data_IF_540231422787
#
_entry.id   IF_540231422787
#
_cell.length_a   1.000
_cell.length_b   1.000
_cell.length_c   1.000
_cell.angle_alpha   90.00
_cell.angle_beta   90.00
_cell.angle_gamma   90.00
#
_symmetry.space_group_name_H-M   'P 1'
#
loop_
_entity.id
_entity.type
_entity.pdbx_description
1 polymer ?
#
# COMPACT_ATOMS: atom_id res chain seq x y z
N UNK A 1 9.55 1.74 50.04
CA UNK A 1 8.56 0.24 48.98
C UNK A 1 7.37 1.43 48.11
N UNK A 2 7.31 2.03 48.44
CA UNK A 2 5.74 2.85 47.13
C UNK A 2 6.49 3.86 46.18
N UNK A 3 7.44 4.38 46.47
CA UNK A 3 8.24 4.76 45.02
C UNK A 3 8.75 3.73 43.83
N UNK A 4 9.22 2.73 44.56
CA UNK A 4 9.59 1.44 43.44
C UNK A 4 8.84 1.17 42.55
N UNK A 5 7.26 0.95 42.67
CA UNK A 5 6.51 0.64 42.22
C UNK A 5 5.88 1.56 40.80
N UNK A 6 5.74 3.07 41.30
CA UNK A 6 5.15 3.87 40.54
C UNK A 6 6.59 4.12 39.10
N UNK A 7 7.97 3.73 39.67
CA UNK A 7 8.89 4.00 38.92
C UNK A 7 8.90 2.48 37.67
N UNK A 8 8.82 1.97 37.93
CA UNK A 8 8.00 0.29 37.23
C UNK A 8 6.96 0.66 36.38
N UNK A 9 5.78 0.79 36.78
CA UNK A 9 4.91 1.82 36.05
C UNK A 9 5.62 2.26 34.81
N UNK A 10 5.68 3.37 35.23
CA UNK A 10 6.24 4.43 33.96
C UNK A 10 7.13 3.56 33.00
N UNK A 11 8.08 2.72 33.42
CA UNK A 11 9.05 2.09 32.23
C UNK A 11 8.46 1.01 32.05
N UNK A 12 6.79 0.10 32.04
CA UNK A 12 6.05 -0.54 31.44
C UNK A 12 5.10 0.55 30.06
N UNK A 13 4.77 1.60 30.59
CA UNK A 13 4.34 2.14 29.75
C UNK A 13 5.41 3.42 28.43
N UNK A 14 6.74 3.09 28.62
CA UNK A 14 7.61 3.54 27.83
C UNK A 14 7.43 2.18 26.33
N UNK A 15 7.33 1.40 26.59
CA UNK A 15 7.54 0.19 25.60
C UNK A 15 5.99 0.33 24.96
N UNK A 16 4.84 0.69 25.51
CA UNK A 16 3.81 0.95 24.47
C UNK A 16 3.47 1.31 23.68
N UNK A 17 4.42 2.43 23.64
CA UNK A 17 4.18 3.66 22.14
C UNK A 17 5.57 3.11 20.84
N UNK A 18 5.87 2.04 21.11
CA UNK A 18 5.85 1.36 19.41
C UNK A 18 4.88 1.26 18.77
N UNK A 19 4.03 2.08 18.18
CA UNK A 19 3.12 1.93 17.75
C UNK A 19 3.63 0.93 16.37
N UNK A 20 3.40 -0.22 16.56
CA UNK A 20 3.37 -1.28 15.07
C UNK A 20 3.25 -0.22 14.28
N UNK A 21 3.80 0.12 13.28
CA UNK A 21 3.46 -0.18 11.75
C UNK A 21 2.89 -1.30 11.30
N UNK A 22 1.95 -1.47 11.11
CA UNK A 22 1.05 -3.03 10.45
C UNK A 22 2.37 -2.84 8.75
N UNK A 23 2.87 -3.95 8.87
CA UNK A 23 3.43 -3.84 7.56
C UNK A 23 2.87 -3.78 6.38
N UNK A 24 3.52 -2.52 5.42
CA UNK A 24 2.51 -2.48 4.66
C UNK A 24 2.80 -3.09 3.24
N UNK A 25 2.58 -4.67 3.23
CA UNK A 25 2.73 -5.54 2.41
C UNK A 25 2.56 -4.87 1.02
N UNK A 26 3.53 -4.24 0.25
CA UNK A 26 3.60 -3.95 -1.15
C UNK A 26 3.20 -5.11 -2.19
N UNK A 27 2.64 -4.86 -3.02
CA UNK A 27 2.70 -5.75 -4.53
C UNK A 27 2.92 -5.11 -5.87
N UNK A 28 3.50 -6.02 -6.76
CA UNK A 28 4.01 -5.42 -8.38
C UNK A 28 3.12 -6.40 -9.09
N UNK A 29 2.44 -5.45 -9.40
CA UNK A 29 1.86 -6.27 -10.92
C UNK A 29 2.75 -5.81 -11.60
N UNK A 30 2.75 -6.87 -13.21
CA UNK A 30 4.18 -6.91 -13.59
C UNK A 30 2.99 -7.06 -14.89
N UNK A 31 3.53 -6.46 -16.08
CA UNK A 31 2.45 -7.03 -17.42
C UNK A 31 3.37 -6.29 -18.50
N UNK A 32 2.60 -6.57 -19.86
CA UNK A 32 2.69 -5.85 -21.35
C UNK A 32 1.70 -5.19 -21.60
N UNK A 33 1.57 -4.03 -22.79
CA UNK A 33 0.36 -4.02 -23.40
C UNK A 33 0.91 -3.84 -24.68
N UNK A 34 -0.21 -4.23 -25.47
CA UNK A 34 -0.08 -4.51 -26.50
C UNK A 34 -1.30 -4.08 -27.75
N UNK A 35 -1.36 -3.63 -28.73
CA UNK A 35 -2.46 -3.01 -29.00
C UNK A 35 -3.43 -4.14 -29.89
N UNK A 36 -4.75 -4.03 -30.94
CA UNK A 36 -5.35 -4.83 -31.89
C UNK A 36 -4.84 -5.27 -32.59
N UNK A 37 -3.47 -5.47 -33.12
CA UNK A 37 -2.45 -5.51 -34.01
C UNK A 37 -1.78 -6.68 -33.32
N UNK A 38 -1.24 -6.52 -32.43
CA UNK A 38 -0.67 -7.15 -31.00
C UNK A 38 1.11 -6.29 -31.32
N UNK A 39 1.23 -5.06 -31.38
CA UNK A 39 2.32 -4.31 -31.46
C UNK A 39 2.43 -3.08 -30.27
N UNK A 40 3.56 -3.06 -29.52
CA UNK A 40 3.56 -2.78 -28.05
C UNK A 40 3.26 -1.43 -28.22
N UNK A 41 2.63 -1.25 -26.90
CA UNK A 41 2.09 0.44 -26.60
C UNK A 41 3.05 0.83 -25.70
N UNK A 42 3.87 1.88 -26.22
CA UNK A 42 4.98 2.46 -25.49
C UNK A 42 4.24 3.85 -24.73
N UNK A 43 5.48 4.35 -23.53
CA UNK A 43 4.84 5.32 -22.80
C UNK A 43 2.82 5.02 -22.16
N UNK A 44 2.60 4.13 -22.09
CA UNK A 44 0.95 4.31 -21.79
C UNK A 44 0.87 4.31 -20.22
N UNK A 45 0.00 5.52 -20.03
CA UNK A 45 -0.37 5.79 -18.37
C UNK A 45 -1.27 5.25 -18.17
N UNK A 46 -0.54 4.20 -16.97
CA UNK A 46 -1.55 3.17 -16.64
C UNK A 46 -1.86 3.83 -14.62
N UNK A 47 -2.92 3.70 -14.46
CA UNK A 47 -3.74 4.14 -13.41
C UNK A 47 -4.12 3.26 -12.31
N UNK A 48 -3.97 2.99 -11.27
CA UNK A 48 -5.10 2.06 -10.49
C UNK A 48 -5.65 2.73 -9.56
N UNK A 49 -6.92 2.16 -9.46
CA UNK A 49 -7.99 2.86 -8.56
C UNK A 49 -8.52 1.25 -7.59
N UNK A 50 -8.24 2.22 -5.95
CA UNK A 50 -9.10 1.24 -5.07
C UNK A 50 -10.20 1.94 -4.77
N UNK A 51 -11.13 1.05 -4.08
CA UNK A 51 -12.62 1.50 -3.63
C UNK A 51 -13.48 2.14 -4.50
N UNK A 52 -14.54 1.57 -4.56
CA UNK A 52 -15.72 1.93 -5.38
C UNK A 52 -15.45 3.39 -5.62
N UNK A 53 -14.90 4.70 -4.53
CA UNK A 53 -14.81 5.82 -5.10
C UNK A 53 -13.73 6.33 -6.03
N UNK A 54 -12.82 5.37 -6.72
CA UNK A 54 -11.92 6.25 -7.24
C UNK A 54 -10.61 6.89 -7.11
N UNK A 55 -9.92 6.47 -6.02
CA UNK A 55 -9.00 6.69 -5.30
C UNK A 55 -7.48 6.19 -5.73
N UNK A 56 -6.98 7.01 -6.57
CA UNK A 56 -5.70 6.31 -7.70
C UNK A 56 -4.51 5.78 -6.12
N UNK A 57 -4.53 4.61 -6.17
CA UNK A 57 -3.41 4.14 -5.27
C UNK A 57 -2.41 3.90 -5.72
N UNK A 58 -1.99 3.56 -7.14
CA UNK A 58 -0.54 3.42 -7.88
C UNK A 58 -1.14 3.68 -9.64
N UNK A 59 0.59 4.21 -9.86
CA UNK A 59 0.84 4.71 -11.11
C UNK A 59 2.20 3.79 -11.73
N UNK A 60 1.51 3.89 -13.17
CA UNK A 60 2.50 2.97 -14.19
C UNK A 60 3.06 3.54 -15.28
N UNK A 61 4.32 3.61 -16.17
CA UNK A 61 4.48 3.94 -17.58
C UNK A 61 4.97 2.55 -18.02
N UNK A 62 4.44 2.28 -19.29
CA UNK A 62 5.12 1.10 -20.28
C UNK A 62 6.31 1.56 -20.56
N UNK A 63 7.34 0.81 -21.34
CA UNK A 63 8.83 1.36 -21.82
C UNK A 63 8.19 0.63 -23.42
N UNK A 64 9.47 1.06 -24.22
CA UNK A 64 9.45 1.24 -25.55
C UNK A 64 8.89 -0.24 -25.85
N UNK A 65 8.96 -1.59 -25.07
CA UNK A 65 8.64 -2.66 -25.29
C UNK A 65 7.19 -2.80 -24.70
N UNK A 66 5.93 -2.36 -24.10
CA UNK A 66 5.36 -2.41 -23.82
C UNK A 66 5.18 -2.17 -22.35
N UNK A 67 6.60 -2.89 -21.88
CA UNK A 67 6.42 -3.77 -20.62
C UNK A 67 6.40 -2.68 -19.53
N UNK A 68 5.77 -3.03 -18.04
CA UNK A 68 5.34 -1.85 -17.23
C UNK A 68 5.28 -2.98 -16.14
N UNK A 69 5.39 -2.08 -14.71
CA UNK A 69 5.90 -2.62 -13.23
C UNK A 69 4.79 -1.99 -12.36
N UNK A 70 4.46 -2.16 -11.77
CA UNK A 70 3.28 -1.10 -10.75
C UNK A 70 3.37 -1.53 -9.41
N UNK A 71 3.68 -0.54 -8.49
CA UNK A 71 4.54 -0.90 -6.64
C UNK A 71 2.67 -0.79 -6.64
N UNK A 72 2.14 -1.06 -5.17
CA UNK A 72 0.59 -1.05 -4.73
C UNK A 72 0.43 -1.57 -3.69
N UNK A 73 -0.12 -1.06 -2.68
CA UNK A 73 -0.55 -1.24 -1.45
C UNK A 73 -1.69 -2.30 -1.31
N UNK A 74 -0.90 -3.88 -0.79
CA UNK A 74 -1.65 -4.25 -0.13
C UNK A 74 -2.76 -4.11 0.51
N UNK A 75 -4.08 -3.70 0.09
CA UNK A 75 -5.36 -3.28 0.94
C UNK A 75 -5.59 -4.62 1.69
N UNK A 76 -5.47 -5.09 2.59
CA UNK A 76 -6.25 -5.58 3.58
C UNK A 76 -7.47 -4.63 3.66
N UNK A 77 -8.61 -5.28 3.37
CA UNK A 77 -10.00 -4.80 3.69
C UNK A 77 -10.42 -3.62 4.30
N UNK A 78 -10.04 -2.74 4.35
CA UNK A 78 -10.25 -1.43 4.84
C UNK A 78 -11.26 -1.64 5.28
N UNK A 79 -12.09 -2.18 6.58
CA UNK A 79 -13.30 -2.52 7.61
C UNK A 79 -13.98 -1.27 7.63
N UNK A 80 -14.52 -0.53 6.75
CA UNK A 80 -15.52 0.54 6.86
C UNK A 80 -16.89 -0.02 7.49
N UNK A 81 -16.28 -0.85 8.46
CA UNK A 81 -17.93 -1.34 9.28
C UNK A 81 -17.91 0.11 10.29
N UNK A 82 -17.53 1.20 10.22
CA UNK A 82 -17.29 1.77 11.79
C UNK A 82 -17.83 3.73 10.89
N UNK A 83 -18.50 3.59 9.96
CA UNK A 83 -19.51 4.80 9.61
C UNK A 83 -20.81 4.56 9.10
N UNK A 84 -21.76 3.81 9.41
CA UNK A 84 -22.97 4.10 9.40
C UNK A 84 -23.46 3.88 10.78
#
# INVERSE_FOLDING_TARGET
>A
MKNKILLLLMFLFAFSACEQFGDNELHVLKGRLIDTKGQAVPNAKLKMLAFREGVVIAKGLSDEQGYFNIVYPSTEVVNFSGLY
#
